data_IF_482646169213
#
_entry.id   IF_482646169213
#
_cell.length_a   1.000
_cell.length_b   1.000
_cell.length_c   1.000
_cell.angle_alpha   90.00
_cell.angle_beta   90.00
_cell.angle_gamma   90.00
#
_symmetry.space_group_name_H-M   'P 1'
#
loop_
_entity.id
_entity.type
_entity.pdbx_description
1 polymer ?
#
# COMPACT_ATOMS: atom_id res chain seq x y z
N UNK A 1 -5.60 -13.95 -22.19
CA UNK A 1 -5.19 -13.46 -20.63
C UNK A 1 -5.34 -11.66 -21.09
N UNK A 2 -5.69 -11.16 -20.37
CA UNK A 2 -6.20 -9.94 -20.37
C UNK A 2 -5.45 -8.70 -19.19
N UNK A 3 -4.40 -8.24 -19.30
CA UNK A 3 -3.41 -7.44 -18.59
C UNK A 3 -4.25 -6.09 -18.25
N UNK A 4 -4.46 -5.91 -17.13
CA UNK A 4 -5.29 -4.40 -16.80
C UNK A 4 -4.53 -3.60 -16.14
N UNK A 5 -3.83 -2.61 -16.89
CA UNK A 5 -3.05 -1.18 -16.52
C UNK A 5 -4.07 0.03 -16.30
N UNK A 6 -3.46 0.29 -15.20
CA UNK A 6 -4.38 2.26 -14.81
C UNK A 6 -3.14 2.77 -15.21
N UNK A 7 -3.07 3.57 -15.95
CA UNK A 7 -2.09 4.87 -16.52
C UNK A 7 -2.57 5.72 -15.95
N UNK A 8 -1.73 6.60 -15.18
CA UNK A 8 -2.15 7.91 -14.58
C UNK A 8 -1.17 8.87 -15.01
N UNK A 9 -1.49 9.72 -15.61
CA UNK A 9 -0.45 11.22 -15.85
C UNK A 9 -0.65 12.09 -14.66
N UNK A 10 0.22 12.62 -14.85
CA UNK A 10 0.77 13.66 -14.08
C UNK A 10 -0.13 15.08 -13.33
N UNK A 11 -1.34 14.86 -14.05
CA UNK A 11 -2.90 15.75 -13.30
C UNK A 11 -3.47 14.73 -12.10
N UNK A 12 -2.80 13.48 -12.31
CA UNK A 12 -4.02 12.65 -11.07
C UNK A 12 -5.36 11.73 -12.40
N UNK A 13 -5.68 12.57 -13.83
CA UNK A 13 -6.33 12.00 -14.49
C UNK A 13 -5.49 10.57 -15.57
N UNK A 14 -6.69 9.68 -15.54
CA UNK A 14 -6.70 8.36 -16.12
C UNK A 14 -6.93 8.80 -17.53
N UNK A 15 -5.70 8.88 -18.21
CA UNK A 15 -5.68 8.09 -19.79
C UNK A 15 -6.17 6.75 -20.10
N UNK A 16 -7.76 6.81 -19.94
CA UNK A 16 -8.61 5.07 -20.02
C UNK A 16 -8.39 4.31 -21.21
N UNK A 17 -7.36 3.12 -21.06
CA UNK A 17 -7.46 2.14 -21.61
C UNK A 17 -7.54 1.13 -20.85
N UNK A 18 -9.17 1.00 -20.36
CA UNK A 18 -9.26 -0.25 -19.84
C UNK A 18 -9.73 -1.65 -20.33
N UNK A 19 -9.07 -2.40 -20.07
CA UNK A 19 -8.56 -3.81 -20.97
C UNK A 19 -9.26 -4.77 -19.62
N UNK A 20 -10.44 -5.64 -19.06
CA UNK A 20 -10.73 -6.20 -17.75
C UNK A 20 -9.67 -7.45 -17.70
N UNK A 21 -9.82 -7.54 -16.33
CA UNK A 21 -9.39 -9.21 -15.64
C UNK A 21 -9.86 -9.24 -14.28
N UNK A 22 -10.33 -9.85 -13.36
CA UNK A 22 -10.24 -9.91 -12.19
C UNK A 22 -9.61 -11.06 -11.61
N UNK A 23 -8.99 -11.16 -10.81
CA UNK A 23 -8.86 -12.40 -9.60
C UNK A 23 -7.37 -12.17 -8.96
N UNK A 24 -7.10 -12.01 -7.30
CA UNK A 24 -6.83 -11.54 -6.22
C UNK A 24 -6.08 -13.29 -6.19
N UNK A 25 -5.07 -13.91 -5.74
CA UNK A 25 -4.35 -15.22 -5.60
C UNK A 25 -3.03 -15.72 -5.87
N UNK A 26 -2.99 -16.90 -5.78
CA UNK A 26 -1.37 -17.15 -6.20
C UNK A 26 -2.05 -18.45 -7.29
N UNK A 27 -1.67 -17.82 -8.48
CA UNK A 27 -2.23 -18.86 -9.60
C UNK A 27 -0.98 -19.49 -10.01
N UNK A 28 -0.99 -21.17 -9.51
CA UNK A 28 -0.05 -21.80 -10.43
C UNK A 28 -0.01 -21.34 -11.50
N UNK A 29 0.81 -21.72 -12.61
CA UNK A 29 0.55 -21.61 -14.00
C UNK A 29 1.65 -22.72 -14.31
N UNK A 30 1.27 -23.74 -15.27
CA UNK A 30 1.56 -24.61 -15.83
C UNK A 30 2.48 -24.49 -16.96
N UNK A 31 3.96 -25.21 -16.82
CA UNK A 31 4.87 -24.61 -17.41
C UNK A 31 4.97 -24.12 -19.42
N UNK A 32 5.64 -22.95 -19.27
CA UNK A 32 5.59 -22.73 -20.30
C UNK A 32 4.08 -21.98 -20.86
N UNK A 33 3.14 -21.74 -19.94
CA UNK A 33 2.12 -20.09 -20.32
C UNK A 33 2.95 -19.43 -19.75
N UNK A 34 2.56 -18.08 -20.67
CA UNK A 34 2.58 -16.61 -20.74
C UNK A 34 1.82 -16.06 -19.69
N UNK A 35 2.26 -15.23 -18.66
CA UNK A 35 1.88 -14.73 -17.73
C UNK A 35 2.41 -13.57 -17.90
N UNK A 36 1.37 -12.69 -17.80
CA UNK A 36 1.17 -10.89 -17.88
C UNK A 36 1.09 -10.28 -16.67
N UNK A 37 2.60 -9.64 -15.94
CA UNK A 37 2.49 -9.05 -14.95
C UNK A 37 1.79 -7.66 -15.38
N UNK A 38 0.16 -7.11 -14.14
CA UNK A 38 -0.25 -5.46 -13.99
C UNK A 38 0.81 -4.98 -13.58
N UNK A 39 0.91 -3.37 -13.78
CA UNK A 39 2.15 -2.62 -13.04
C UNK A 39 1.57 -1.26 -12.91
N UNK A 40 0.81 -0.40 -12.04
CA UNK A 40 0.84 0.52 -12.27
C UNK A 40 1.22 1.41 -12.60
N UNK A 41 1.49 2.70 -13.59
CA UNK A 41 2.37 3.24 -13.94
C UNK A 41 1.61 4.59 -13.54
N UNK A 42 2.79 5.49 -13.41
CA UNK A 42 2.29 7.03 -13.66
C UNK A 42 3.26 7.45 -15.09
N UNK A 43 3.16 8.74 -15.60
CA UNK A 43 4.31 9.77 -16.35
C UNK A 43 4.83 10.54 -14.90
N UNK A 44 6.27 10.82 -15.76
CA UNK A 44 6.92 11.15 -14.86
C UNK A 44 8.11 11.62 -15.73
N UNK A 45 8.44 13.03 -16.04
CA UNK A 45 9.56 13.64 -17.08
C UNK A 45 9.17 13.06 -18.27
N UNK A 46 8.35 13.20 -18.53
CA UNK A 46 7.78 12.53 -20.02
C UNK A 46 7.87 11.01 -20.59
N UNK A 47 8.45 10.24 -19.23
CA UNK A 47 8.17 8.46 -18.98
C UNK A 47 6.96 7.89 -18.01
N UNK A 48 7.02 6.85 -18.99
CA UNK A 48 6.01 6.11 -17.77
C UNK A 48 7.09 5.10 -17.24
N UNK A 49 6.69 5.45 -15.94
CA UNK A 49 7.44 4.99 -14.65
C UNK A 49 6.39 3.95 -14.04
N UNK A 50 7.41 2.96 -13.46
CA UNK A 50 5.80 2.36 -11.71
C UNK A 50 5.75 3.46 -11.25
N UNK A 51 4.06 3.38 -10.11
CA UNK A 51 4.03 4.18 -9.63
C UNK A 51 4.41 3.58 -8.10
N UNK A 52 5.12 4.48 -7.05
CA UNK A 52 5.82 4.73 -5.59
C UNK A 52 4.51 4.07 -5.53
N UNK A 53 5.11 2.91 -4.33
CA UNK A 53 4.16 2.65 -3.58
C UNK A 53 5.08 2.91 -1.66
N UNK A 54 4.15 2.51 -0.90
CA UNK A 54 4.53 2.92 0.04
C UNK A 54 4.83 1.20 0.87
N UNK A 55 6.22 1.24 1.67
CA UNK A 55 7.08 0.18 2.00
C UNK A 55 6.19 -0.52 2.96
N UNK A 56 6.53 -1.88 3.25
CA UNK A 56 6.51 -2.37 4.66
C UNK A 56 6.69 -1.68 5.52
N UNK A 57 6.15 -1.51 6.96
CA UNK A 57 6.29 -0.83 8.37
C UNK A 57 7.58 -1.60 8.64
N UNK A 58 8.42 -0.54 8.92
CA UNK A 58 9.31 -1.74 10.38
C UNK A 58 8.67 -1.96 11.56
N UNK A 59 9.13 -2.56 12.42
CA UNK A 59 8.54 -2.54 13.79
C UNK A 59 9.49 -3.02 14.86
N UNK A 60 9.30 -2.33 15.42
CA UNK A 60 10.71 -2.64 16.88
C UNK A 60 9.57 -2.66 18.05
N UNK A 61 10.29 -3.25 19.12
CA UNK A 61 9.49 -3.15 20.23
C UNK A 61 10.69 -2.10 20.93
N UNK A 62 9.64 -1.84 21.60
CA UNK A 62 10.33 -0.78 22.93
C UNK A 62 9.63 -1.08 24.31
N UNK A 63 9.68 0.09 25.26
CA UNK A 63 9.38 -0.07 26.62
C UNK A 63 8.06 -0.15 26.58
N UNK A 64 7.32 1.29 25.36
CA UNK A 64 6.10 1.60 25.79
C UNK A 64 4.96 0.54 24.81
N UNK A 65 5.58 -0.36 23.63
CA UNK A 65 4.94 -0.84 23.03
C UNK A 65 5.34 -1.34 21.71
N UNK A 66 5.12 -1.54 20.93
CA UNK A 66 4.96 -1.74 19.53
C UNK A 66 5.37 -0.74 18.44
N UNK A 67 6.69 0.37 17.92
CA UNK A 67 6.91 1.22 17.19
C UNK A 67 6.75 0.81 16.06
N UNK A 68 5.71 1.06 15.21
CA UNK A 68 5.58 1.05 13.97
C UNK A 68 6.02 2.30 13.06
N UNK A 69 7.10 1.99 12.01
CA UNK A 69 6.86 3.09 10.89
C UNK A 69 6.90 2.98 9.79
N UNK A 70 6.42 3.78 8.85
CA UNK A 70 6.67 3.51 7.41
C UNK A 70 7.63 4.72 6.87
N UNK A 71 7.83 4.60 6.20
CA UNK A 71 8.56 5.44 5.00
C UNK A 71 7.15 6.14 4.24
N UNK A 72 6.84 7.55 4.33
CA UNK A 72 5.23 7.40 3.74
C UNK A 72 5.76 9.05 2.70
N UNK A 73 5.14 9.53 1.78
CA UNK A 73 4.54 10.94 1.51
C UNK A 73 3.96 11.72 2.38
N UNK A 74 4.13 12.93 2.98
CA UNK A 74 3.38 14.14 3.73
C UNK A 74 1.85 14.11 3.14
N UNK A 75 0.78 13.99 4.13
CA UNK A 75 -0.15 13.96 3.93
C UNK A 75 -0.77 12.49 3.17
N UNK A 76 0.11 11.38 3.94
CA UNK A 76 -0.66 9.92 4.20
C UNK A 76 -1.06 9.86 5.10
N UNK A 77 -1.90 8.88 5.71
CA UNK A 77 -2.61 8.40 6.25
C UNK A 77 -2.55 7.18 6.66
N UNK A 78 -2.51 6.77 7.74
CA UNK A 78 -2.92 5.39 8.13
C UNK A 78 -3.73 5.30 9.41
N UNK A 79 -4.85 4.84 9.10
CA UNK A 79 -6.06 3.88 9.98
C UNK A 79 -5.30 3.08 10.16
N UNK A 80 -6.10 2.10 11.96
CA UNK A 80 -5.40 1.13 12.36
C UNK A 80 -7.29 0.46 12.94
N UNK A 81 -6.55 -0.50 12.55
CA UNK A 81 -8.01 -1.71 12.74
C UNK A 81 -7.44 -2.57 13.78
N UNK A 82 -8.46 -3.00 14.53
CA UNK A 82 -8.27 -4.09 15.27
C UNK A 82 -9.58 -5.10 15.13
N UNK A 83 -9.16 -6.30 14.61
CA UNK A 83 -10.41 -6.86 14.06
C UNK A 83 -11.45 -7.37 14.82
N UNK A 84 -11.32 -7.36 16.25
CA UNK A 84 -12.29 -7.66 16.75
C UNK A 84 -12.70 -6.38 17.89
N UNK A 85 -12.27 -5.20 18.11
CA UNK A 85 -12.48 -3.70 18.19
C UNK A 85 -13.01 -3.23 17.22
N UNK A 86 -12.49 -3.18 16.10
CA UNK A 86 -13.49 -2.34 15.07
C UNK A 86 -11.75 -1.15 15.00
N UNK A 87 -11.83 0.04 14.46
CA UNK A 87 -10.95 1.17 14.30
C UNK A 87 -10.57 1.69 15.71
N UNK A 88 -9.58 1.73 15.85
CA UNK A 88 -8.55 2.38 16.77
C UNK A 88 -7.94 3.87 16.87
N UNK A 89 -7.65 4.28 15.89
CA UNK A 89 -7.58 5.39 15.38
C UNK A 89 -6.47 5.49 14.40
N UNK A 90 -5.77 7.00 13.89
CA UNK A 90 -5.35 7.38 12.56
C UNK A 90 -4.18 7.81 13.21
N UNK A 91 -3.07 7.78 12.30
CA UNK A 91 -1.50 8.34 12.37
C UNK A 91 -1.39 9.61 10.76
N UNK A 92 -0.59 10.74 11.24
CA UNK A 92 -0.65 11.33 9.83
C UNK A 92 0.74 11.26 9.98
N UNK A 93 1.06 11.12 8.59
CA UNK A 93 2.63 11.35 8.02
C UNK A 93 3.15 12.97 8.16
N UNK A 94 4.53 12.96 8.63
CA UNK A 94 4.96 14.01 9.03
C UNK A 94 6.59 13.76 8.20
N UNK A 95 6.93 14.88 7.73
CA UNK A 95 8.20 14.84 7.33
C UNK A 95 8.92 13.67 6.96
N UNK A 96 8.12 13.02 6.10
CA UNK A 96 8.34 11.70 5.48
C UNK A 96 8.04 10.48 6.12
N UNK A 97 7.57 10.39 6.78
CA UNK A 97 7.32 9.47 7.86
C UNK A 97 5.96 8.63 8.75
N UNK A 98 5.57 8.00 8.75
CA UNK A 98 4.25 7.67 9.63
C UNK A 98 4.85 6.89 10.69
N UNK A 99 4.37 7.14 11.67
CA UNK A 99 4.87 6.66 13.26
C UNK A 99 3.99 6.51 13.79
N UNK A 100 3.54 5.44 14.89
CA UNK A 100 2.75 5.22 16.16
C UNK A 100 3.28 3.78 16.36
N UNK A 101 2.46 3.91 17.97
CA UNK A 101 3.05 2.86 18.92
C UNK A 101 1.25 2.16 19.18
N UNK A 102 1.77 0.42 19.22
CA UNK A 102 0.57 -0.27 19.54
C UNK A 102 0.92 -0.67 20.83
N UNK A 103 0.27 -0.70 22.39
CA UNK A 103 0.68 -0.58 23.62
C UNK A 103 0.57 -2.67 23.75
N UNK A 104 -0.31 -3.14 22.88
CA UNK A 104 -0.52 -4.33 22.95
C UNK A 104 -0.17 -5.11 21.99
N UNK A 105 0.53 -6.92 22.07
CA UNK A 105 0.23 -7.31 21.43
C UNK A 105 -0.98 -7.84 20.51
N UNK A 106 -0.91 -8.64 19.35
CA UNK A 106 -2.66 -8.71 18.55
C UNK A 106 -2.11 -9.31 16.95
N UNK A 107 -3.44 -8.70 16.77
CA UNK A 107 -3.26 -8.83 15.16
C UNK A 107 -3.93 -7.04 14.98
N UNK A 108 -3.42 -6.84 13.99
CA UNK A 108 -4.14 -5.14 13.32
C UNK A 108 -3.73 -5.16 11.86
N UNK A 109 -5.16 -4.91 11.26
CA UNK A 109 -4.75 -4.22 10.01
C UNK A 109 -4.50 -2.82 10.12
N UNK A 110 -3.73 -2.40 9.24
CA UNK A 110 -3.01 -1.07 9.06
C UNK A 110 -3.93 -0.70 7.13
N UNK A 111 -3.95 0.05 7.05
CA UNK A 111 -4.58 0.57 6.24
C UNK A 111 -3.79 1.96 6.06
N UNK A 112 -3.18 2.19 4.78
CA UNK A 112 -2.55 3.24 4.77
C UNK A 112 -2.79 4.16 3.08
N UNK A 113 -3.53 5.05 3.34
CA UNK A 113 -3.90 6.28 2.42
C UNK A 113 -2.66 7.29 2.55
N UNK A 114 -2.70 6.95 0.53
CA UNK A 114 -1.18 8.36 -0.20
C UNK A 114 -1.71 9.36 -0.70
N UNK A 115 -1.55 10.06 -0.92
CA UNK A 115 -1.79 11.15 -1.23
C UNK A 115 -0.83 10.64 -3.20
N UNK A 116 -1.85 11.26 -3.99
CA UNK A 116 -1.29 11.16 -5.23
C UNK A 116 -0.20 11.78 -5.45
N UNK A 117 0.99 11.46 -6.41
CA UNK A 117 0.55 9.59 -7.24
C UNK A 117 1.08 8.99 -6.79
N UNK A 118 1.39 8.12 -5.42
CA UNK A 118 1.83 6.84 -4.45
C UNK A 118 0.37 6.42 -4.90
N UNK A 119 0.42 5.28 -4.07
CA UNK A 119 -0.36 3.87 -4.30
C UNK A 119 -0.23 3.80 -2.14
N UNK A 120 -1.47 3.71 -2.10
CA UNK A 120 -1.44 3.20 -0.68
C UNK A 120 -1.45 1.74 -0.36
N UNK A 121 -1.37 1.24 0.52
CA UNK A 121 -1.22 -0.23 0.97
C UNK A 121 -2.45 -0.23 2.21
N UNK A 122 -2.56 -2.18 2.05
CA UNK A 122 -2.90 -2.43 3.33
C UNK A 122 -2.29 -3.52 3.71
N UNK A 123 -1.83 -3.59 4.88
CA UNK A 123 -0.77 -4.61 5.87
C UNK A 123 -1.79 -5.32 7.45
N UNK A 124 -1.46 -6.47 7.32
CA UNK A 124 -1.96 -7.21 8.45
C UNK A 124 -0.98 -7.67 9.26
N UNK A 125 -0.93 -7.20 9.98
CA UNK A 125 0.14 -6.89 11.09
C UNK A 125 -0.32 -8.04 11.90
N UNK A 126 1.18 -9.19 12.62
CA UNK A 126 0.82 -9.84 13.89
C UNK A 126 2.06 -9.38 15.12
N UNK A 127 1.66 -8.75 15.98
CA UNK A 127 2.49 -8.51 17.14
C UNK A 127 2.51 -9.48 18.25
N UNK A 128 3.86 -10.18 18.93
CA UNK A 128 4.10 -11.10 19.30
C UNK A 128 5.04 -10.57 20.46
#
# INVERSE_FOLDING_TARGET
MTALYAKMDDSGVYPVELRSSPLEGWLALPAGTAAEVAIAMMLADGAWVARPAIAAPTVTRSAEGWVIEFAAPDGAVCDVVDPYLGWLGSADASAGALAFVLAEAGRYQLEVTAPRPWLGRTDNLVLA
#
